data_IF_855047021722
#
_entry.id   IF_855047021722
#
_cell.length_a   1.000
_cell.length_b   1.000
_cell.length_c   1.000
_cell.angle_alpha   90.00
_cell.angle_beta   90.00
_cell.angle_gamma   90.00
#
_symmetry.space_group_name_H-M   'P 1'
#
loop_
_entity.id
_entity.type
_entity.pdbx_description
1 polymer ?
#
# COMPACT_ATOMS: atom_id res chain seq x y z
N UNK A 1 -32.22 44.18 -2.23
CA UNK A 1 -32.32 43.09 -1.23
C UNK A 1 -30.76 42.51 -0.49
N UNK A 2 -29.78 42.40 -1.44
CA UNK A 2 -29.09 41.21 -0.82
C UNK A 2 -28.02 42.29 -0.16
N UNK A 3 -27.65 43.63 -0.38
CA UNK A 3 -27.02 44.77 0.05
C UNK A 3 -27.48 45.20 1.41
N UNK A 4 -28.29 45.34 1.79
CA UNK A 4 -29.08 45.00 3.08
C UNK A 4 -29.06 44.28 4.31
N UNK A 5 -29.03 43.35 3.55
CA UNK A 5 -28.51 41.82 4.44
C UNK A 5 -27.05 41.86 5.00
N UNK A 6 -26.11 41.94 3.88
CA UNK A 6 -24.65 42.18 4.28
C UNK A 6 -24.26 43.41 4.94
N UNK A 7 -24.69 44.58 4.87
CA UNK A 7 -24.57 45.81 5.58
C UNK A 7 -25.23 45.41 7.00
N UNK A 8 -26.59 44.44 7.09
CA UNK A 8 -27.32 44.26 8.42
C UNK A 8 -26.37 43.04 9.14
N UNK A 9 -25.38 42.42 8.58
CA UNK A 9 -24.65 41.37 9.17
C UNK A 9 -23.62 41.58 9.68
N UNK A 10 -22.90 43.06 9.13
CA UNK A 10 -21.63 43.77 9.22
C UNK A 10 -21.88 44.65 10.14
N UNK A 11 -22.67 45.37 10.56
CA UNK A 11 -22.70 46.49 11.43
C UNK A 11 -23.44 45.47 12.90
N UNK A 12 -24.00 45.04 12.88
CA UNK A 12 -24.44 44.03 14.35
C UNK A 12 -23.05 43.55 15.07
N UNK A 13 -21.98 42.98 14.66
CA UNK A 13 -20.85 42.57 15.19
C UNK A 13 -19.95 43.68 15.68
N UNK A 14 -19.80 45.04 15.23
CA UNK A 14 -19.25 45.93 14.97
C UNK A 14 -19.97 46.72 16.85
N UNK A 15 -21.10 46.54 16.90
CA UNK A 15 -22.10 47.08 17.80
C UNK A 15 -21.76 46.31 18.77
N UNK A 16 -21.49 45.45 19.40
CA UNK A 16 -21.44 44.37 20.53
C UNK A 16 -20.09 43.34 20.04
N UNK A 17 -19.14 43.93 20.16
CA UNK A 17 -17.97 42.48 20.00
C UNK A 17 -17.97 41.95 20.66
N UNK A 18 -18.83 41.71 22.01
CA UNK A 18 -18.83 40.32 22.96
C UNK A 18 -19.35 39.73 22.67
N UNK A 19 -20.68 39.45 21.60
CA UNK A 19 -21.71 38.88 21.19
C UNK A 19 -20.58 37.79 19.76
N UNK A 20 -19.93 38.66 19.46
CA UNK A 20 -19.05 38.47 17.82
C UNK A 20 -18.02 37.58 18.85
N UNK A 21 -17.34 37.46 19.72
CA UNK A 21 -16.21 36.65 20.38
C UNK A 21 -17.06 35.68 21.01
N UNK A 22 -18.43 35.56 21.61
CA UNK A 22 -18.70 34.41 22.76
C UNK A 22 -19.27 33.45 21.48
N UNK A 23 -19.79 33.95 20.09
CA UNK A 23 -20.28 33.33 18.87
C UNK A 23 -19.14 32.62 18.08
N UNK A 24 -17.50 33.01 18.13
CA UNK A 24 -16.91 32.75 17.40
C UNK A 24 -16.59 31.24 18.36
N UNK A 25 -16.31 31.78 19.62
CA UNK A 25 -15.93 30.31 20.67
C UNK A 25 -16.71 29.64 20.60
N UNK A 26 -17.87 29.54 20.66
CA UNK A 26 -19.41 28.55 20.59
C UNK A 26 -19.06 28.11 19.48
N UNK A 27 -18.89 27.99 18.21
CA UNK A 27 -18.49 27.61 16.80
C UNK A 27 -17.15 26.79 16.92
N UNK A 28 -16.01 27.75 18.05
CA UNK A 28 -14.66 26.84 17.69
C UNK A 28 -14.82 26.00 18.95
N UNK A 29 -15.79 25.89 20.03
CA UNK A 29 -15.74 24.64 21.07
C UNK A 29 -16.21 23.46 20.59
N UNK A 30 -17.90 24.10 19.23
CA UNK A 30 -18.20 23.23 18.70
C UNK A 30 -17.58 22.63 18.10
N UNK A 31 -16.40 23.08 17.08
CA UNK A 31 -16.18 21.98 15.79
C UNK A 31 -14.74 21.40 16.78
N UNK A 32 -13.95 21.84 17.69
CA UNK A 32 -13.49 21.32 18.34
C UNK A 32 -13.52 20.15 19.03
N UNK A 33 -14.95 20.13 19.92
CA UNK A 33 -15.32 18.80 20.43
C UNK A 33 -15.89 17.39 19.09
N UNK A 34 -15.94 18.46 18.10
CA UNK A 34 -16.53 16.92 17.28
C UNK A 34 -15.03 16.91 16.23
N UNK A 35 -13.98 17.39 16.36
CA UNK A 35 -12.94 16.92 15.66
C UNK A 35 -12.45 15.92 15.88
N UNK A 36 -12.63 14.92 16.95
CA UNK A 36 -12.54 13.07 17.13
C UNK A 36 -12.93 12.72 16.43
N UNK A 37 -14.57 12.81 15.72
CA UNK A 37 -15.18 12.56 14.57
C UNK A 37 -14.89 12.56 13.62
N UNK A 38 -14.04 13.54 13.37
CA UNK A 38 -13.32 13.84 11.72
C UNK A 38 -12.25 12.32 11.22
N UNK A 39 -12.73 11.99 10.12
CA UNK A 39 -12.19 10.99 9.57
C UNK A 39 -12.18 11.22 8.26
N UNK A 40 -10.78 11.64 8.01
CA UNK A 40 -10.09 11.79 6.66
C UNK A 40 -10.00 10.59 5.73
N UNK A 41 -11.07 10.22 4.80
CA UNK A 41 -10.95 9.62 4.01
C UNK A 41 -9.88 9.69 2.70
N UNK A 42 -8.21 9.38 3.19
CA UNK A 42 -7.64 9.67 1.56
C UNK A 42 -6.99 8.78 1.03
N UNK A 43 -8.07 7.79 0.61
CA UNK A 43 -8.09 6.82 -0.24
C UNK A 43 -8.24 7.36 -1.52
N UNK A 44 -7.23 7.07 -2.66
CA UNK A 44 -7.04 7.08 -3.94
C UNK A 44 -8.89 7.21 -4.60
N UNK A 45 -9.73 6.19 -4.37
CA UNK A 45 -10.97 6.43 -4.53
C UNK A 45 -12.14 7.10 -4.50
N UNK A 46 -11.63 7.79 -3.45
CA UNK A 46 -12.74 9.21 -2.85
C UNK A 46 -11.75 10.61 -3.66
N UNK A 47 -10.67 10.80 -3.89
CA UNK A 47 -9.90 11.48 -4.34
C UNK A 47 -10.11 11.76 -5.78
N UNK A 48 -10.67 10.34 -6.90
CA UNK A 48 -10.78 10.28 -8.19
C UNK A 48 -12.61 10.28 -8.20
N UNK A 49 -12.62 11.36 -9.29
CA UNK A 49 -13.92 11.61 -9.47
C UNK A 49 -15.23 10.05 -10.60
N UNK A 50 -16.14 10.04 -10.12
CA UNK A 50 -16.30 8.68 -10.22
C UNK A 50 -17.10 8.53 -11.86
N UNK A 51 -16.76 9.55 -12.48
CA UNK A 51 -16.85 9.93 -13.94
C UNK A 51 -15.84 9.59 -14.73
N UNK A 52 -14.28 9.32 -14.38
CA UNK A 52 -13.34 9.52 -14.85
C UNK A 52 -13.11 8.18 -15.90
N UNK A 53 -13.01 8.40 -17.42
CA UNK A 53 -12.96 7.35 -17.76
C UNK A 53 -11.02 6.57 -17.82
N UNK A 54 -10.27 7.30 -16.95
CA UNK A 54 -9.10 6.43 -16.90
C UNK A 54 -9.34 5.61 -15.37
N UNK A 55 -9.78 5.99 -14.59
CA UNK A 55 -10.42 5.22 -13.26
C UNK A 55 -11.29 4.21 -13.79
N UNK A 56 -12.46 4.43 -14.75
CA UNK A 56 -12.51 2.82 -15.53
C UNK A 56 -11.93 1.85 -15.95
N UNK A 57 -10.46 2.39 -16.93
CA UNK A 57 -9.15 1.81 -17.42
C UNK A 57 -8.88 1.20 -16.08
N UNK A 58 -8.60 1.78 -15.28
CA UNK A 58 -7.66 1.05 -13.83
C UNK A 58 -8.78 0.42 -13.62
N UNK A 59 -9.64 0.38 -12.95
CA UNK A 59 -10.53 -0.77 -12.38
C UNK A 59 -10.25 -2.23 -13.40
N UNK A 60 -10.86 -1.85 -14.65
CA UNK A 60 -10.65 -2.54 -15.40
C UNK A 60 -8.83 -3.48 -15.76
N UNK A 61 -7.82 -2.97 -15.33
CA UNK A 61 -6.37 -3.65 -15.02
C UNK A 61 -6.51 -4.12 -13.74
N UNK A 62 -6.62 -3.52 -12.91
CA UNK A 62 -6.69 -4.22 -11.56
C UNK A 62 -7.35 -5.24 -11.59
N UNK A 63 -9.00 -5.60 -11.96
CA UNK A 63 -10.10 -6.73 -11.99
C UNK A 63 -8.98 -7.83 -13.14
N UNK A 64 -8.48 -7.05 -14.23
CA UNK A 64 -7.91 -8.44 -14.56
C UNK A 64 -6.38 -8.73 -14.25
N UNK A 65 -5.62 -8.31 -13.38
CA UNK A 65 -4.25 -7.83 -13.40
C UNK A 65 -3.81 -8.34 -11.54
N UNK A 66 -5.38 -8.00 -10.95
CA UNK A 66 -5.17 -8.13 -9.61
C UNK A 66 -4.46 -6.52 -8.79
N UNK A 67 -4.88 -6.46 -7.81
CA UNK A 67 -4.07 -5.31 -6.58
C UNK A 67 -3.42 -6.11 -6.05
N UNK A 68 -1.67 -6.09 -6.25
CA UNK A 68 -1.35 -6.45 -5.37
C UNK A 68 -0.57 -5.78 -4.38
N UNK A 69 -0.87 -5.50 -3.04
CA UNK A 69 -0.46 -4.58 -1.79
C UNK A 69 0.82 -5.27 -1.79
N UNK A 70 2.17 -4.08 -1.06
CA UNK A 70 2.88 -4.82 -0.88
C UNK A 70 4.45 -3.93 -0.24
N UNK A 71 4.79 -4.28 0.94
CA UNK A 71 6.00 -3.44 1.57
C UNK A 71 7.20 -3.63 0.58
N UNK A 72 7.96 -2.85 0.49
CA UNK A 72 9.21 -2.84 0.14
C UNK A 72 10.19 -2.13 1.54
N UNK A 73 10.98 -3.20 1.26
CA UNK A 73 12.11 -2.89 3.06
C UNK A 73 13.48 -2.73 1.94
N UNK A 74 14.26 -1.80 2.44
CA UNK A 74 15.74 -1.59 1.41
C UNK A 74 16.74 -2.10 2.71
N UNK A 75 17.65 -3.01 2.42
CA UNK A 75 18.26 -3.41 3.29
C UNK A 75 20.08 -2.80 2.80
N UNK A 76 20.87 -1.74 3.72
CA UNK A 76 22.26 -1.98 3.50
C UNK A 76 23.38 -2.22 4.50
N UNK A 77 23.32 -3.67 4.31
CA UNK A 77 24.76 -4.56 5.06
C UNK A 77 25.88 -4.09 5.03
N UNK A 78 26.29 -4.29 6.32
CA UNK A 78 27.70 -3.25 6.50
C UNK A 78 28.94 -4.49 5.89
N UNK A 79 29.42 -4.24 4.87
CA UNK A 79 30.54 -4.60 4.02
C UNK A 79 30.07 -5.00 2.87
N UNK A 80 30.39 -6.16 2.18
CA UNK A 80 29.82 -6.74 0.65
C UNK A 80 28.20 -6.95 1.30
N UNK A 81 27.75 -6.93 0.11
CA UNK A 81 26.20 -7.56 0.30
C UNK A 81 26.17 -9.45 0.24
N UNK A 82 27.33 -9.34 -0.71
CA UNK A 82 27.49 -11.28 -0.72
C UNK A 82 28.08 -11.78 0.09
N UNK A 83 28.93 -11.36 0.87
CA UNK A 83 29.30 -11.98 2.12
C UNK A 83 28.88 -12.92 2.39
N UNK A 84 28.90 -14.08 3.41
CA UNK A 84 28.11 -15.36 3.91
C UNK A 84 27.04 -14.69 5.37
N UNK A 85 27.90 -14.00 5.88
CA UNK A 85 27.05 -13.33 6.90
C UNK A 85 25.62 -12.32 6.06
N UNK A 86 26.24 -11.79 5.54
CA UNK A 86 25.23 -10.58 5.03
C UNK A 86 24.21 -11.55 4.40
N UNK A 87 24.26 -12.42 3.43
CA UNK A 87 23.31 -13.69 2.98
C UNK A 87 22.79 -13.98 4.11
N UNK A 88 23.37 -14.42 5.19
CA UNK A 88 22.54 -15.45 6.50
C UNK A 88 21.55 -14.27 6.87
N UNK A 89 21.70 -13.16 7.28
CA UNK A 89 20.88 -12.25 7.53
C UNK A 89 20.25 -11.72 6.72
N UNK A 90 19.65 -11.39 5.23
CA UNK A 90 19.10 -12.10 4.65
C UNK A 90 18.15 -13.33 4.61
N UNK A 91 18.63 -14.38 4.97
CA UNK A 91 17.51 -15.58 5.20
C UNK A 91 17.10 -15.33 6.34
N UNK A 92 17.18 -14.85 7.48
CA UNK A 92 17.64 -14.72 8.62
C UNK A 92 15.81 -13.95 8.83
N UNK A 93 16.06 -12.62 8.13
CA UNK A 93 15.35 -11.59 8.24
C UNK A 93 13.59 -12.01 7.10
N UNK A 94 14.18 -12.31 6.26
CA UNK A 94 13.25 -12.94 4.93
C UNK A 94 12.26 -13.88 5.85
N UNK A 95 13.45 -15.03 6.56
CA UNK A 95 11.90 -16.03 7.56
C UNK A 95 11.30 -15.49 8.82
N UNK A 96 11.86 -14.38 9.52
CA UNK A 96 11.11 -13.87 10.15
C UNK A 96 9.79 -12.88 9.79
N UNK A 97 10.20 -12.10 8.83
CA UNK A 97 8.97 -11.39 7.84
C UNK A 97 8.12 -12.30 7.12
N UNK A 98 8.21 -13.76 6.85
CA UNK A 98 7.34 -14.36 6.15
C UNK A 98 6.69 -14.97 7.21
N UNK A 99 6.81 -15.02 8.68
CA UNK A 99 5.99 -15.47 9.90
C UNK A 99 4.72 -14.64 10.15
N UNK A 100 5.06 -13.59 9.84
CA UNK A 100 3.67 -12.39 9.79
C UNK A 100 2.16 -13.33 9.57
N UNK A 101 1.29 -12.97 10.14
CA UNK A 101 0.19 -13.43 9.13
C UNK A 101 -0.32 -12.69 8.07
N UNK A 102 -0.02 -11.90 7.98
CA UNK A 102 -0.65 -10.75 6.58
C UNK A 102 0.27 -10.55 5.80
N UNK A 103 1.43 -11.30 6.05
CA UNK A 103 2.31 -11.54 4.64
C UNK A 103 2.38 -12.75 3.90
N UNK A 104 1.76 -13.10 3.13
CA UNK A 104 1.65 -13.83 1.82
C UNK A 104 3.13 -14.12 1.58
N UNK A 105 4.52 -13.52 0.99
CA UNK A 105 5.06 -13.82 0.66
C UNK A 105 6.24 -12.89 0.65
N UNK A 106 7.45 -12.84 0.82
CA UNK A 106 8.87 -12.11 1.05
C UNK A 106 9.66 -12.67 -0.01
N UNK A 107 9.86 -11.43 -1.11
CA UNK A 107 10.82 -11.40 -2.30
C UNK A 107 12.05 -11.09 -2.03
N UNK A 108 13.31 -11.72 -2.45
CA UNK A 108 14.24 -10.85 -2.08
C UNK A 108 15.31 -11.12 -3.22
N UNK A 109 16.70 -10.64 -3.41
CA UNK A 109 17.41 -11.27 -4.35
C UNK A 109 18.11 -12.63 -3.79
N UNK A 110 17.81 -13.36 -3.20
CA UNK A 110 17.79 -14.78 -2.81
C UNK A 110 16.53 -15.85 -3.62
N UNK A 111 15.77 -14.52 -4.15
CA UNK A 111 14.40 -15.87 -4.65
C UNK A 111 14.01 -15.29 -6.27
N UNK A 112 14.65 -14.22 -6.48
CA UNK A 112 14.86 -14.22 -8.18
C UNK A 112 15.79 -15.32 -8.95
N UNK A 113 14.84 -15.37 -10.28
CA UNK A 113 15.00 -16.15 -11.21
C UNK A 113 16.71 -15.95 -12.09
N UNK A 114 17.72 -16.62 -11.87
CA UNK A 114 19.11 -16.38 -12.12
C UNK A 114 19.07 -16.85 -13.89
N UNK A 115 19.27 -16.22 -14.95
CA UNK A 115 18.86 -16.25 -15.84
C UNK A 115 20.29 -17.06 -17.00
N UNK A 116 21.38 -16.74 -16.16
CA UNK A 116 22.79 -17.07 -16.34
C UNK A 116 23.53 -17.94 -15.43
N UNK A 117 23.33 -17.77 -14.39
CA UNK A 117 23.81 -18.28 -13.32
C UNK A 117 23.29 -19.75 -12.73
N UNK A 118 23.56 -20.95 -13.07
CA UNK A 118 24.37 -21.38 -14.32
C UNK A 118 23.60 -20.81 -15.85
N UNK A 119 24.47 -20.82 -17.43
CA UNK A 119 24.00 -20.79 -18.14
C UNK A 119 22.74 -21.91 -18.61
N UNK A 120 21.90 -21.69 -18.64
CA UNK A 120 20.96 -23.20 -18.88
C UNK A 120 20.13 -22.30 -20.36
N UNK A 121 19.13 -22.93 -21.41
CA UNK A 121 18.52 -23.13 -22.24
C UNK A 121 17.28 -22.17 -21.61
N UNK A 122 16.80 -21.43 -22.65
CA UNK A 122 15.23 -21.12 -21.96
C UNK A 122 14.48 -22.05 -21.87
N UNK A 123 14.06 -23.27 -22.54
CA UNK A 123 13.03 -24.10 -22.04
C UNK A 123 13.62 -24.83 -20.42
N UNK A 124 14.77 -25.03 -19.97
CA UNK A 124 15.18 -25.17 -18.58
C UNK A 124 14.93 -24.20 -17.50
N UNK A 125 15.00 -22.95 -18.41
CA UNK A 125 14.83 -22.23 -17.16
C UNK A 125 13.14 -21.82 -16.94
N UNK A 126 12.31 -22.13 -18.50
CA UNK A 126 10.94 -22.11 -18.19
C UNK A 126 10.30 -23.33 -17.12
N UNK A 127 10.67 -24.19 -17.24
CA UNK A 127 10.68 -25.51 -16.46
C UNK A 127 11.21 -25.19 -14.82
N UNK A 128 12.22 -24.88 -14.23
CA UNK A 128 12.71 -24.05 -13.27
C UNK A 128 14.03 -23.31 -13.12
N UNK A 129 13.84 -22.39 -13.06
CA UNK A 129 14.73 -21.04 -12.69
C UNK A 129 15.47 -21.36 -12.05
N UNK A 130 17.41 -21.29 -11.30
CA UNK A 130 17.78 -21.67 -10.08
C UNK A 130 17.42 -20.14 -9.75
N UNK A 131 17.85 -20.39 -8.44
CA UNK A 131 17.83 -18.58 -7.42
C UNK A 131 19.35 -18.84 -7.11
N UNK A 132 19.43 -18.00 -6.10
CA UNK A 132 20.55 -17.69 -5.72
C UNK A 132 21.05 -18.55 -4.59
N UNK A 133 20.03 -19.59 -4.13
CA UNK A 133 20.38 -20.51 -3.03
C UNK A 133 19.92 -22.00 -3.55
N UNK A 134 20.21 -21.92 -4.85
CA UNK A 134 19.91 -23.21 -5.76
C UNK A 134 21.20 -23.80 -5.54
N UNK A 135 21.56 -25.06 -5.15
CA UNK A 135 22.45 -25.64 -5.24
C UNK A 135 23.49 -25.87 -6.44
N UNK A 136 22.45 -25.36 -7.53
CA UNK A 136 23.52 -25.47 -8.74
C UNK A 136 24.04 -24.15 -9.08
N UNK A 137 23.11 -23.30 -8.41
CA UNK A 137 24.02 -21.96 -8.83
C UNK A 137 25.70 -21.58 -8.37
N UNK A 138 26.01 -20.79 -9.43
CA UNK A 138 27.39 -20.68 -9.60
C UNK A 138 27.49 -19.17 -8.92
N UNK A 139 27.96 -19.02 -7.54
CA UNK A 139 27.94 -17.71 -6.85
C UNK A 139 28.40 -16.67 -7.56
N UNK A 140 29.89 -16.52 -7.84
CA UNK A 140 30.53 -15.60 -8.64
C UNK A 140 29.63 -14.82 -9.77
N UNK A 141 29.02 -16.24 -10.75
CA UNK A 141 28.30 -15.57 -11.74
C UNK A 141 26.87 -15.38 -11.37
N UNK A 142 26.33 -15.38 -9.89
CA UNK A 142 25.27 -15.09 -10.21
C UNK A 142 24.90 -13.62 -9.32
N UNK A 143 26.46 -13.44 -8.39
CA UNK A 143 26.59 -11.79 -8.25
C UNK A 143 26.78 -11.15 -9.41
N UNK A 144 27.69 -11.58 -10.26
CA UNK A 144 28.20 -10.44 -11.89
C UNK A 144 26.17 -10.41 -12.26
N UNK A 145 25.35 -11.19 -12.46
CA UNK A 145 24.07 -11.16 -12.75
C UNK A 145 23.32 -10.53 -12.28
N UNK A 146 23.24 -10.57 -10.66
CA UNK A 146 22.65 -9.52 -10.10
C UNK A 146 22.81 -8.09 -10.17
N UNK A 147 23.94 -8.23 -10.24
CA UNK A 147 25.11 -6.48 -10.38
C UNK A 147 24.78 -5.90 -11.52
N UNK A 148 24.61 -6.60 -12.72
CA UNK A 148 25.04 -5.83 -14.27
C UNK A 148 23.76 -6.09 -14.97
N UNK A 149 22.95 -7.24 -14.24
CA UNK A 149 21.72 -7.47 -15.10
C UNK A 149 20.36 -6.01 -14.97
N UNK A 150 19.84 -5.37 -15.87
CA UNK A 150 18.76 -4.48 -16.05
C UNK A 150 17.78 -5.19 -15.71
N UNK A 151 17.65 -6.61 -14.98
CA UNK A 151 16.38 -6.96 -14.67
C UNK A 151 16.72 -7.01 -13.21
N UNK A 152 17.58 -6.45 -12.75
CA UNK A 152 17.59 -6.74 -11.00
C UNK A 152 18.36 -5.62 -10.71
N UNK A 153 19.69 -4.63 -11.47
CA UNK A 153 19.63 -3.21 -10.95
C UNK A 153 19.03 -2.26 -11.04
N UNK A 154 18.82 -1.42 -10.02
CA UNK A 154 17.99 -0.17 -9.66
C UNK A 154 16.58 -0.99 -9.61
N UNK A 155 16.39 -2.11 -9.45
CA UNK A 155 14.75 -2.79 -9.13
C UNK A 155 14.77 -3.21 -7.44
N UNK A 156 16.22 -3.97 -7.48
CA UNK A 156 15.97 -5.13 -6.36
C UNK A 156 17.23 -4.84 -5.66
N UNK A 157 18.50 -4.63 -6.38
CA UNK A 157 19.71 -4.64 -6.06
C UNK A 157 20.47 -2.70 -6.09
N UNK A 158 21.18 -2.22 -5.51
CA UNK A 158 21.31 -0.74 -6.09
C UNK A 158 22.73 -1.11 -7.26
N UNK A 159 22.84 0.16 -7.64
CA UNK A 159 23.83 -0.23 -8.73
C UNK A 159 25.53 -0.39 -8.37
N UNK A 160 25.78 0.38 -7.05
CA UNK A 160 27.29 -0.38 -6.59
C UNK A 160 26.86 -1.42 -5.23
N UNK A 161 25.77 -1.92 -5.61
CA UNK A 161 25.72 -3.44 -4.84
C UNK A 161 25.84 -3.35 -3.29
N UNK A 162 25.44 -2.29 -2.96
CA UNK A 162 25.65 -1.89 -1.50
C UNK A 162 23.93 -2.12 -0.47
N UNK A 163 23.34 -1.79 -1.49
CA UNK A 163 22.06 -2.01 -1.24
C UNK A 163 21.06 -2.97 -1.79
N UNK A 164 20.02 -3.47 -1.24
CA UNK A 164 19.01 -4.95 -1.48
C UNK A 164 17.66 -4.00 -0.89
N UNK A 165 16.89 -4.79 -1.75
CA UNK A 165 15.31 -4.30 -1.67
C UNK A 165 14.29 -6.27 -1.03
N UNK A 166 13.98 -5.91 -0.05
CA UNK A 166 12.65 -7.19 0.41
C UNK A 166 11.21 -6.47 -0.13
N UNK A 167 10.40 -7.26 -0.97
CA UNK A 167 9.14 -6.95 -1.58
C UNK A 167 8.73 -7.93 -0.09
N UNK A 168 7.66 -7.53 0.24
CA UNK A 168 6.44 -8.12 1.11
C UNK A 168 5.44 -7.76 0.92
N UNK A 169 4.82 -8.84 0.29
CA UNK A 169 3.45 -9.24 -0.26
C UNK A 169 2.24 -9.33 0.59
N UNK A 170 1.63 -8.21 0.38
CA UNK A 170 0.64 -8.54 1.34
C UNK A 170 -0.66 -9.13 0.82
N UNK A 171 -1.21 -10.21 2.18
CA UNK A 171 -2.54 -10.99 2.03
C UNK A 171 -3.49 -10.02 1.78
N UNK A 172 -4.30 -10.64 0.63
CA UNK A 172 -5.43 -9.62 0.19
C UNK A 172 -6.52 -10.20 0.86
N UNK A 173 -7.39 -9.52 1.36
CA UNK A 173 -8.73 -9.05 1.67
C UNK A 173 -9.89 -9.81 0.55
N UNK A 174 -9.70 -11.51 0.43
CA UNK A 174 -10.58 -11.64 -0.53
C UNK A 174 -12.68 -11.19 -0.28
N UNK A 175 -12.52 -11.02 0.82
CA UNK A 175 -14.15 -10.54 1.43
C UNK A 175 -14.29 -8.85 1.19
N UNK A 176 -13.33 -8.19 1.39
CA UNK A 176 -13.35 -6.75 1.05
C UNK A 176 -13.22 -6.43 -0.38
N UNK A 177 -12.40 -7.23 -1.28
CA UNK A 177 -12.57 -7.35 -2.55
C UNK A 177 -14.05 -7.94 -3.54
N UNK A 178 -14.28 -8.69 -2.49
CA UNK A 178 -15.63 -9.16 -3.40
C UNK A 178 -16.97 -8.36 -3.15
N UNK A 179 -16.94 -7.71 -1.89
CA UNK A 179 -17.74 -6.46 -1.97
C UNK A 179 -17.57 -5.36 -2.11
N UNK A 180 -16.06 -5.10 -2.66
CA UNK A 180 -15.87 -4.00 -3.42
C UNK A 180 -16.53 -3.85 -5.02
N UNK A 181 -15.96 -5.02 -5.32
CA UNK A 181 -16.24 -5.52 -6.98
C UNK A 181 -18.17 -5.49 -6.72
N UNK A 182 -18.48 -6.05 -5.70
CA UNK A 182 -20.54 -6.48 -6.12
C UNK A 182 -20.92 -4.73 -5.64
N UNK A 183 -20.16 -3.65 -4.92
CA UNK A 183 -20.50 -2.34 -4.85
C UNK A 183 -20.54 -1.20 -6.09
N UNK A 184 -19.12 -2.17 -6.65
CA UNK A 184 -18.73 -0.91 -8.00
C UNK A 184 -19.54 -1.50 -9.17
N UNK A 185 -19.95 -2.76 -9.06
CA UNK A 185 -21.40 -3.23 -10.42
C UNK A 185 -22.52 -2.16 -9.75
N UNK A 186 -23.09 -2.19 -9.26
CA UNK A 186 -24.34 -1.35 -8.44
C UNK A 186 -23.91 0.10 -8.73
N UNK A 187 -22.91 0.88 -8.99
CA UNK A 187 -22.03 1.98 -8.88
C UNK A 187 -22.31 2.69 -10.54
N UNK A 188 -21.61 1.50 -11.44
CA UNK A 188 -21.50 1.72 -12.90
C UNK A 188 -22.71 1.42 -13.42
N UNK A 189 -23.89 0.74 -12.76
CA UNK A 189 -25.39 0.51 -13.24
C UNK A 189 -26.01 1.76 -13.12
N UNK A 190 -25.81 2.58 -11.98
CA UNK A 190 -26.11 4.10 -11.62
C UNK A 190 -25.99 4.67 -13.22
N UNK A 191 -24.92 4.85 -12.93
CA UNK A 191 -24.55 5.79 -14.39
C UNK A 191 -24.99 5.49 -15.40
N UNK A 192 -25.75 4.39 -15.75
CA UNK A 192 -26.06 3.78 -17.08
C UNK A 192 -27.41 3.54 -17.09
N UNK A 193 -28.06 3.80 -15.81
CA UNK A 193 -29.64 4.20 -15.49
C UNK A 193 -30.12 4.47 -14.21
N UNK A 194 -31.40 4.22 -13.97
CA UNK A 194 -31.77 4.87 -12.45
C UNK A 194 -31.89 3.07 -12.16
N UNK A 195 -31.44 3.31 -10.70
CA UNK A 195 -31.34 2.10 -10.20
C UNK A 195 -33.10 2.00 -9.18
N UNK A 196 -33.06 0.57 -8.99
CA UNK A 196 -34.82 0.55 -8.00
C UNK A 196 -34.17 0.48 -6.79
N UNK A 197 -35.58 0.80 -5.65
CA UNK A 197 -35.06 1.11 -5.06
C UNK A 197 -34.59 0.09 -3.86
N UNK A 198 -34.89 -1.28 -4.02
CA UNK A 198 -33.92 -2.46 -3.38
C UNK A 198 -32.10 -2.17 -4.28
N UNK A 199 -32.05 -1.56 -5.25
CA UNK A 199 -30.68 -1.37 -5.46
C UNK A 199 -30.03 -0.76 -4.77
N UNK A 200 -30.60 0.42 -4.86
CA UNK A 200 -30.62 1.63 -3.94
C UNK A 200 -29.73 1.42 -2.35
N UNK A 201 -30.94 0.62 -1.61
CA UNK A 201 -30.64 -0.09 -0.07
C UNK A 201 -29.44 -0.82 -0.16
N UNK A 202 -29.39 -1.75 -1.09
CA UNK A 202 -28.79 -3.03 -1.47
C UNK A 202 -26.91 -1.65 -1.44
N UNK A 203 -26.98 -0.80 -2.13
CA UNK A 203 -25.43 -0.20 -2.12
C UNK A 203 -25.50 0.59 -1.17
N UNK A 204 -26.36 0.94 -0.49
CA UNK A 204 -26.13 2.01 0.84
C UNK A 204 -25.33 0.47 1.92
N UNK A 205 -26.06 -0.46 2.08
CA UNK A 205 -25.57 -1.60 2.98
C UNK A 205 -24.25 -2.06 2.30
N UNK A 206 -23.79 -2.48 1.05
CA UNK A 206 -22.51 -2.52 0.73
C UNK A 206 -21.52 -1.27 0.98
N UNK A 207 -21.78 0.16 0.24
CA UNK A 207 -20.95 1.07 1.04
C UNK A 207 -20.88 1.06 2.67
N UNK A 208 -21.59 1.10 3.44
CA UNK A 208 -21.34 0.90 5.10
C UNK A 208 -20.41 -0.49 5.20
N UNK A 209 -21.00 -1.56 4.78
CA UNK A 209 -19.71 -2.85 4.79
C UNK A 209 -18.27 -2.40 4.63
N UNK A 210 -18.29 -1.96 3.25
CA UNK A 210 -17.15 -1.66 2.89
C UNK A 210 -16.09 -0.50 3.35
N UNK A 211 -16.90 0.55 4.17
CA UNK A 211 -16.31 1.25 5.16
C UNK A 211 -15.99 1.04 6.49
N UNK A 212 -16.91 -0.17 6.93
CA UNK A 212 -16.35 -0.76 8.16
C UNK A 212 -15.33 -1.43 7.76
N UNK A 213 -14.87 -2.45 6.85
CA UNK A 213 -13.92 -3.90 6.50
C UNK A 213 -12.59 -2.22 6.57
N UNK A 214 -12.68 -1.62 5.40
CA UNK A 214 -11.53 -1.00 5.10
C UNK A 214 -10.76 -0.29 6.64
N UNK A 215 -11.85 0.33 7.67
CA UNK A 215 -11.35 0.82 8.68
C UNK A 215 -10.37 -0.35 9.61
N UNK A 216 -11.24 -1.48 9.26
CA UNK A 216 -10.36 -2.61 10.22
C UNK A 216 -9.47 -3.08 9.54
N UNK A 217 -9.05 -3.30 8.18
CA UNK A 217 -8.05 -3.03 7.33
C UNK A 217 -7.18 -2.11 7.53
N UNK A 218 -7.12 -1.25 7.68
CA UNK A 218 -6.45 0.00 7.83
C UNK A 218 -5.90 -0.15 9.17
N UNK A 219 -6.13 -0.40 10.36
CA UNK A 219 -5.68 -0.74 11.60
C UNK A 219 -4.95 -1.93 11.91
N UNK A 220 -5.73 -3.26 11.06
CA UNK A 220 -4.66 -4.27 10.82
C UNK A 220 -3.02 -3.80 10.14
N UNK A 221 -3.40 -3.15 8.94
CA UNK A 221 -1.84 -2.76 7.96
C UNK A 221 -1.34 -2.00 8.94
N UNK A 222 -1.34 -0.84 10.30
CA UNK A 222 -0.65 -0.47 11.36
C UNK A 222 -0.24 -1.28 12.00
N UNK A 223 -0.70 -2.08 12.60
CA UNK A 223 -0.09 -3.52 13.40
C UNK A 223 0.72 -3.89 12.50
N UNK A 224 0.85 -4.38 11.33
CA UNK A 224 1.16 -5.15 10.60
C UNK A 224 2.51 -4.39 10.34
N UNK A 225 2.38 -2.99 10.56
CA UNK A 225 3.74 -2.37 10.19
C UNK A 225 4.57 -2.03 11.41
N UNK A 226 3.79 -1.90 12.48
CA UNK A 226 4.45 -1.69 13.61
C UNK A 226 5.30 -3.01 14.06
N UNK A 227 4.94 -4.00 13.48
CA UNK A 227 5.14 -5.60 13.89
C UNK A 227 6.56 -5.47 13.16
N UNK A 228 6.18 -5.30 11.58
CA UNK A 228 7.65 -5.11 10.45
C UNK A 228 8.66 -4.35 11.06
N UNK A 229 8.21 -3.02 11.70
CA UNK A 229 9.88 -2.41 12.19
C UNK A 229 10.12 -2.94 13.45
N UNK A 230 9.63 -3.65 14.41
CA UNK A 230 10.28 -4.32 15.49
C UNK A 230 10.96 -5.06 14.95
N UNK A 231 10.70 -6.15 14.00
CA UNK A 231 11.15 -7.27 13.85
C UNK A 231 12.99 -6.42 13.13
N UNK A 232 12.61 -5.08 12.06
CA UNK A 232 13.69 -4.52 11.42
C UNK A 232 14.75 -3.86 12.49
N UNK A 233 13.95 -3.50 13.53
CA UNK A 233 14.64 -2.75 14.69
C UNK A 233 16.03 -3.68 15.11
N UNK A 234 15.76 -5.26 15.28
CA UNK A 234 16.50 -6.31 15.92
C UNK A 234 18.01 -6.17 14.95
N UNK A 235 17.68 -5.87 13.75
CA UNK A 235 18.98 -6.39 12.85
C UNK A 235 19.88 -5.05 12.42
N UNK A 236 19.52 -3.73 13.03
CA UNK A 236 19.72 -2.59 13.39
C UNK A 236 21.51 -2.45 13.52
N UNK A 237 21.89 -3.20 14.27
CA UNK A 237 23.43 -3.17 14.61
C UNK A 237 24.03 -4.03 13.51
N UNK A 238 23.24 -4.53 12.58
CA UNK A 238 24.21 -4.91 11.42
C UNK A 238 24.24 -4.48 10.52
N UNK A 239 22.84 -4.01 9.67
CA UNK A 239 22.46 -3.40 8.59
C UNK A 239 21.55 -1.59 8.99
N UNK A 240 21.76 -1.04 7.96
CA UNK A 240 20.71 -0.12 7.65
C UNK A 240 19.81 -0.14 7.26
N UNK A 241 18.32 -0.09 7.92
CA UNK A 241 17.35 -0.52 7.34
C UNK A 241 16.07 0.37 7.26
#
# INVERSE_FOLDING_TARGET
>A
MLKKIINWQLEKPTTNPFIAIVLVLSILGFFSYNIQYFELDASSDTLLLEDDEDLRYYRNIKARYGDDEFLVVTISPQGDLFEEKNIDLLIDLKTELSQLEQIESVVSILDVPLLKSPPKSLGEIAESAPTFLSPETDRELAEIELTTSNLYQNLIISEDAKTTAMLLNIRLNTQLESLIDQRDVLRAKRLDSNLSATELDELSQLTSEVKKLRKDERNETALMVADVRKILDQYKSSAEI
#
